data_IF_077479026771
#
_entry.id   IF_077479026771
#
_cell.length_a   1.000
_cell.length_b   1.000
_cell.length_c   1.000
_cell.angle_alpha   90.00
_cell.angle_beta   90.00
_cell.angle_gamma   90.00
#
_symmetry.space_group_name_H-M   'P 1'
#
loop_
_entity.id
_entity.type
_entity.pdbx_description
1 polymer ?
#
# COMPACT_ATOMS: atom_id res chain seq x y z
N UNK A 1 25.93 21.34 16.94
CA UNK A 1 26.13 20.85 15.21
C UNK A 1 25.91 19.46 15.53
N UNK A 2 24.56 19.22 15.53
CA UNK A 2 23.55 18.25 15.95
C UNK A 2 23.52 17.16 14.74
N UNK A 3 23.89 16.02 13.95
CA UNK A 3 23.50 14.83 13.57
C UNK A 3 22.33 14.18 13.76
N UNK A 4 21.42 14.49 13.31
CA UNK A 4 20.08 13.85 13.30
C UNK A 4 19.47 13.77 12.15
N UNK A 5 20.01 12.88 11.56
CA UNK A 5 19.11 11.99 9.81
C UNK A 5 19.62 10.42 9.90
N UNK A 6 19.19 9.82 10.62
CA UNK A 6 19.26 8.64 10.15
C UNK A 6 17.27 8.08 10.42
N UNK A 7 16.62 9.02 10.97
CA UNK A 7 15.42 8.41 11.57
C UNK A 7 14.07 8.19 10.26
N UNK A 8 14.18 9.14 9.35
CA UNK A 8 13.42 9.22 8.06
C UNK A 8 13.49 8.35 7.20
N UNK A 9 14.51 7.80 6.88
CA UNK A 9 14.99 6.47 6.00
C UNK A 9 14.07 5.11 6.97
N UNK A 10 14.31 4.93 7.70
CA UNK A 10 13.89 3.87 8.71
C UNK A 10 12.43 3.81 8.33
N UNK A 11 11.81 4.72 9.09
CA UNK A 11 10.40 5.04 9.33
C UNK A 11 9.45 5.00 7.48
N UNK A 12 10.08 5.74 6.93
CA UNK A 12 9.26 5.50 5.65
C UNK A 12 9.35 4.23 5.15
N UNK A 13 10.68 3.61 4.65
CA UNK A 13 10.98 1.98 4.44
C UNK A 13 9.69 1.36 5.49
N UNK A 14 9.53 1.39 6.70
CA UNK A 14 8.79 1.16 7.39
C UNK A 14 7.15 1.36 6.86
N UNK A 15 6.83 2.27 6.71
CA UNK A 15 5.56 2.76 5.64
C UNK A 15 5.41 2.15 4.54
N UNK A 16 6.26 2.02 3.71
CA UNK A 16 6.45 1.36 2.59
C UNK A 16 6.08 0.14 2.73
N UNK A 17 6.51 -0.74 3.45
CA UNK A 17 6.38 -2.34 4.14
C UNK A 17 4.99 -2.46 4.39
N UNK A 18 4.37 -1.52 5.31
CA UNK A 18 2.95 -1.78 5.77
C UNK A 18 2.20 -1.40 4.63
N UNK A 19 2.22 -0.62 4.00
CA UNK A 19 1.17 -0.72 2.53
C UNK A 19 1.68 -1.72 1.88
N UNK A 20 2.35 -2.43 1.35
CA UNK A 20 3.05 -3.18 1.01
C UNK A 20 1.88 -5.04 1.64
N UNK A 21 1.96 -4.99 2.54
CA UNK A 21 1.15 -5.74 3.34
C UNK A 21 0.28 -5.74 3.44
N UNK A 22 -0.68 -4.38 3.45
CA UNK A 22 -2.17 -4.07 3.36
C UNK A 22 -2.92 -4.37 1.95
N UNK A 23 -2.42 -4.11 0.81
CA UNK A 23 -2.04 -4.50 0.04
C UNK A 23 -2.19 -5.93 -0.63
N UNK A 24 -1.53 -6.67 0.22
CA UNK A 24 -2.04 -8.17 0.12
C UNK A 24 -3.54 -8.80 0.85
N UNK A 25 -3.43 -8.00 1.80
CA UNK A 25 -4.57 -8.25 2.53
C UNK A 25 -5.91 -8.31 1.97
N UNK A 26 -6.04 -7.52 1.66
CA UNK A 26 -7.10 -6.92 -0.17
C UNK A 26 -7.45 -7.97 -0.54
N UNK A 27 -6.16 -8.82 -1.21
CA UNK A 27 -6.37 -9.93 -2.33
C UNK A 27 -6.74 -10.82 -2.11
N UNK A 28 -6.00 -11.37 -0.84
CA UNK A 28 -5.91 -12.77 0.01
C UNK A 28 -7.79 -13.64 0.06
N UNK A 29 -8.71 -12.44 0.42
CA UNK A 29 -9.74 -13.39 0.10
C UNK A 29 -10.81 -14.25 -1.32
N UNK A 30 -10.12 -13.29 -2.09
CA UNK A 30 -10.06 -13.27 -3.80
C UNK A 30 -9.37 -14.90 -4.08
N UNK A 31 -8.61 -14.48 -3.32
CA UNK A 31 -7.34 -15.89 -3.70
C UNK A 31 -7.57 -16.89 -3.02
N UNK A 32 -8.30 -16.98 -1.52
CA UNK A 32 -8.58 -18.19 -1.00
C UNK A 32 -9.84 -18.59 -1.51
N UNK A 33 -10.58 -17.59 -2.12
CA UNK A 33 -12.22 -18.50 -2.55
C UNK A 33 -11.54 -19.00 -4.09
N UNK A 34 -10.72 -18.25 -4.55
CA UNK A 34 -10.18 -19.15 -6.04
C UNK A 34 -9.27 -20.20 -5.84
N UNK A 35 -8.71 -20.23 -4.73
CA UNK A 35 -7.96 -22.09 -4.50
C UNK A 35 -9.21 -22.95 -3.83
N UNK A 36 -9.87 -22.40 -3.06
CA UNK A 36 -11.11 -23.69 -2.92
C UNK A 36 -11.94 -24.13 -4.05
N UNK A 37 -12.70 -23.10 -4.94
CA UNK A 37 -13.20 -23.42 -6.23
C UNK A 37 -12.39 -24.63 -6.88
N UNK A 38 -10.64 -24.18 -7.13
CA UNK A 38 -9.92 -24.83 -7.90
C UNK A 38 -9.94 -26.35 -7.41
N UNK A 39 -9.77 -26.27 -6.16
CA UNK A 39 -9.31 -27.64 -5.39
C UNK A 39 -10.85 -28.45 -5.27
N UNK A 40 -12.39 -27.56 -5.37
CA UNK A 40 -13.58 -28.61 -5.42
C UNK A 40 -13.71 -28.72 -6.39
N UNK A 41 -13.20 -28.40 -7.75
CA UNK A 41 -13.20 -28.31 -9.04
C UNK A 41 -12.64 -30.00 -9.65
N UNK A 42 -10.93 -29.84 -8.94
CA UNK A 42 -10.03 -31.10 -9.12
C UNK A 42 -10.64 -32.14 -8.48
N UNK A 43 -11.55 -32.08 -7.40
CA UNK A 43 -11.75 -33.07 -6.46
C UNK A 43 -13.14 -33.58 -7.40
N UNK A 44 -14.11 -33.02 -7.75
CA UNK A 44 -15.23 -33.58 -8.39
C UNK A 44 -14.84 -34.27 -9.90
N UNK A 45 -13.68 -33.76 -10.24
CA UNK A 45 -13.35 -34.47 -11.60
C UNK A 45 -12.96 -35.46 -11.57
N UNK A 46 -12.19 -35.83 -10.31
CA UNK A 46 -11.14 -36.91 -10.05
C UNK A 46 -11.64 -38.12 -8.58
N UNK A 47 -13.01 -37.72 -8.48
CA UNK A 47 -13.90 -38.03 -7.07
C UNK A 47 -13.51 -39.52 -7.40
N UNK A 48 -14.51 -40.61 -8.49
CA UNK A 48 -14.35 -41.73 -8.50
C UNK A 48 -12.68 -42.05 -8.39
N UNK A 49 -11.76 -41.91 -9.26
CA UNK A 49 -10.53 -42.20 -9.04
C UNK A 49 -9.85 -42.27 -7.68
N UNK A 50 -10.18 -41.50 -6.85
CA UNK A 50 -9.27 -41.16 -5.83
C UNK A 50 -9.82 -40.72 -4.28
N UNK A 51 -10.88 -41.15 -3.92
CA UNK A 51 -11.92 -40.21 -3.18
C UNK A 51 -11.45 -40.34 -1.90
N UNK A 52 -11.14 -41.13 -0.91
CA UNK A 52 -9.87 -40.55 0.08
C UNK A 52 -8.80 -39.68 0.39
N UNK A 53 -7.92 -39.51 -0.68
CA UNK A 53 -7.36 -38.86 -1.08
C UNK A 53 -7.68 -37.65 -1.13
N UNK A 54 -8.47 -37.17 -2.29
CA UNK A 54 -9.01 -36.08 -3.13
C UNK A 54 -9.63 -35.15 -1.30
N UNK A 55 -10.72 -36.20 -0.53
CA UNK A 55 -11.54 -35.28 0.07
C UNK A 55 -10.74 -34.81 1.55
N UNK A 56 -9.70 -35.78 1.85
CA UNK A 56 -8.69 -35.51 3.29
C UNK A 56 -7.85 -34.08 2.89
N UNK A 57 -7.54 -33.83 1.29
CA UNK A 57 -7.19 -32.96 0.33
C UNK A 57 -7.85 -31.41 0.64
N UNK A 58 -8.77 -32.16 0.04
CA UNK A 58 -10.20 -30.75 -0.30
C UNK A 58 -10.32 -30.09 1.38
N UNK A 59 -10.54 -31.13 2.09
CA UNK A 59 -10.56 -30.27 3.65
C UNK A 59 -9.09 -29.53 4.15
N UNK A 60 -7.96 -30.22 3.88
CA UNK A 60 -6.77 -29.31 4.36
C UNK A 60 -6.71 -27.95 3.77
N UNK A 61 -7.12 -28.07 2.29
CA UNK A 61 -7.09 -26.69 1.34
C UNK A 61 -7.97 -26.04 2.10
N UNK A 62 -9.17 -26.31 2.40
CA UNK A 62 -10.39 -25.45 3.06
C UNK A 62 -10.53 -25.02 4.37
N UNK A 63 -9.23 -25.88 5.32
CA UNK A 63 -9.35 -25.30 6.60
C UNK A 63 -8.09 -24.54 6.44
N UNK A 64 -6.91 -24.83 5.99
CA UNK A 64 -5.70 -23.46 5.80
C UNK A 64 -6.02 -22.03 4.78
N UNK A 65 -7.29 -22.40 3.84
CA UNK A 65 -8.01 -21.33 3.47
C UNK A 65 -9.28 -20.53 4.36
N UNK A 66 -9.51 -21.07 4.96
CA UNK A 66 -10.54 -20.58 5.76
C UNK A 66 -9.50 -19.52 7.22
N UNK A 67 -9.11 -20.15 7.78
CA UNK A 67 -7.54 -20.00 9.06
C UNK A 67 -6.89 -18.61 7.97
N UNK A 68 -6.58 -18.74 6.64
CA UNK A 68 -6.10 -17.31 6.66
C UNK A 68 -6.81 -16.26 6.33
N UNK A 69 -8.66 -16.47 5.63
CA UNK A 69 -8.38 -15.15 5.83
C UNK A 69 -9.23 -14.61 7.35
N UNK A 70 -9.66 -15.34 7.93
CA UNK A 70 -9.84 -15.10 9.52
C UNK A 70 -8.66 -14.80 10.41
N UNK A 71 -7.31 -14.74 9.78
CA UNK A 71 -6.02 -13.91 9.63
C UNK A 71 -6.23 -13.04 9.22
N UNK A 72 -6.71 -12.70 8.07
CA UNK A 72 -6.87 -11.65 7.39
C UNK A 72 -7.58 -10.63 8.04
N UNK A 73 -9.01 -11.04 8.58
CA UNK A 73 -10.09 -10.15 8.58
C UNK A 73 -10.46 -10.04 10.33
N UNK A 74 -9.89 -10.99 11.19
CA UNK A 74 -10.38 -11.08 12.38
C UNK A 74 -9.11 -10.53 13.02
N UNK A 75 -8.21 -10.86 12.71
CA UNK A 75 -6.90 -10.49 13.49
C UNK A 75 -6.26 -8.85 12.80
N UNK A 76 -7.19 -8.62 12.45
CA UNK A 76 -6.52 -7.40 11.56
C UNK A 76 -5.52 -6.55 12.80
N UNK A 77 -4.19 -5.92 12.73
CA UNK A 77 -3.53 -5.02 13.26
C UNK A 77 -4.60 -3.96 13.50
N UNK A 78 -3.94 -3.83 14.60
CA UNK A 78 -5.48 -2.06 14.94
C UNK A 78 -4.48 -0.68 14.02
N UNK A 79 -5.57 0.12 13.81
CA UNK A 79 -5.26 0.92 12.55
C UNK A 79 -4.32 2.08 13.13
N UNK A 80 -3.28 1.75 13.83
CA UNK A 80 -2.32 2.62 14.20
C UNK A 80 -0.84 2.08 14.17
N UNK A 81 -0.62 1.37 13.58
CA UNK A 81 0.78 0.90 12.91
C UNK A 81 1.19 2.00 12.15
N UNK A 82 2.50 2.86 12.47
CA UNK A 82 2.69 3.43 11.29
C UNK A 82 3.73 2.66 10.43
N UNK A 83 4.70 1.68 11.00
CA UNK A 83 5.56 0.56 9.93
C UNK A 83 5.25 -0.65 9.92
N UNK A 84 5.99 -1.58 9.16
CA UNK A 84 6.17 -2.85 9.63
C UNK A 84 7.20 -3.56 9.69
N UNK A 85 7.37 -4.40 10.43
CA UNK A 85 8.76 -5.25 10.58
C UNK A 85 9.31 -6.10 9.98
N UNK A 86 10.95 -6.43 9.76
CA UNK A 86 11.06 -7.66 8.41
C UNK A 86 10.42 -9.15 8.98
N UNK A 87 10.28 -8.79 10.08
CA UNK A 87 9.86 -10.35 11.18
C UNK A 87 8.21 -10.42 10.45
N UNK A 88 7.50 -9.72 10.21
CA UNK A 88 6.33 -9.49 9.62
C UNK A 88 6.24 -9.91 8.16
N UNK A 89 6.94 -9.37 7.28
CA UNK A 89 7.55 -9.80 6.12
C UNK A 89 7.82 -11.44 6.12
N UNK A 90 8.88 -12.09 6.80
CA UNK A 90 8.86 -13.33 7.22
C UNK A 90 8.30 -14.42 7.16
N UNK A 91 7.23 -13.76 7.97
CA UNK A 91 5.86 -14.75 8.18
C UNK A 91 4.95 -14.66 6.79
N UNK A 92 4.95 -14.01 6.13
CA UNK A 92 3.97 -14.07 4.65
C UNK A 92 4.84 -14.62 3.59
N UNK A 93 6.47 -15.07 3.95
CA UNK A 93 7.17 -15.78 3.07
C UNK A 93 6.33 -17.12 3.64
N UNK A 94 7.44 -17.86 4.90
CA UNK A 94 6.69 -18.97 5.59
C UNK A 94 5.27 -19.42 5.06
N UNK A 95 4.54 -18.46 5.35
CA UNK A 95 3.14 -18.69 4.97
C UNK A 95 2.62 -18.95 3.64
N UNK A 96 3.21 -17.97 2.83
CA UNK A 96 3.24 -18.17 0.89
C UNK A 96 3.60 -19.86 0.62
N UNK A 97 4.65 -20.06 1.21
CA UNK A 97 5.45 -21.53 1.42
C UNK A 97 4.57 -22.65 1.72
N UNK A 98 3.89 -22.41 2.82
CA UNK A 98 3.33 -23.52 3.29
C UNK A 98 1.84 -24.19 2.36
N UNK A 99 1.56 -22.52 1.99
CA UNK A 99 0.52 -22.75 1.45
C UNK A 99 0.55 -23.35 -0.09
N UNK A 100 1.49 -23.27 -0.63
CA UNK A 100 2.25 -23.87 -2.24
C UNK A 100 2.22 -24.98 -1.74
N UNK A 101 2.91 -25.57 -0.89
CA UNK A 101 3.36 -27.07 -0.64
C UNK A 101 1.99 -27.74 -0.58
N UNK A 102 1.19 -27.49 0.40
CA UNK A 102 -0.76 -27.70 0.63
C UNK A 102 -1.00 -28.20 -0.62
N UNK A 103 -1.44 -26.88 -1.66
CA UNK A 103 -2.10 -27.25 -2.87
C UNK A 103 -1.57 -28.40 -4.15
N UNK A 104 -0.11 -27.84 -3.84
CA UNK A 104 -0.03 -28.92 -5.15
C UNK A 104 0.96 -29.81 -4.26
N UNK A 105 0.61 -30.63 -3.83
CA UNK A 105 0.78 -32.23 -2.71
C UNK A 105 0.21 -32.43 -3.51
N UNK A 106 -1.15 -32.48 -3.94
CA UNK A 106 -1.97 -33.53 -4.77
C UNK A 106 -2.27 -33.59 -6.18
N UNK A 107 -2.44 -32.66 -6.76
CA UNK A 107 -1.71 -32.08 -8.11
C UNK A 107 -1.07 -32.75 -8.65
N UNK A 108 0.34 -32.40 -7.93
CA UNK A 108 1.80 -33.04 -8.73
C UNK A 108 1.78 -34.56 -8.42
N UNK A 109 0.96 -35.13 -6.98
CA UNK A 109 0.86 -36.46 -6.95
C UNK A 109 0.12 -37.12 -8.20
N UNK A 110 -1.11 -36.22 -8.30
CA UNK A 110 -2.07 -37.13 -9.44
C UNK A 110 -1.10 -36.64 -10.76
N UNK A 111 -0.31 -36.14 -11.64
CA UNK A 111 0.84 -36.13 -12.34
C UNK A 111 1.49 -37.14 -12.44
N UNK A 112 1.94 -37.77 -11.99
CA UNK A 112 3.00 -39.06 -12.28
C UNK A 112 2.56 -39.83 -12.16
N UNK A 113 0.71 -40.37 -12.37
CA UNK A 113 -0.13 -41.12 -12.17
C UNK A 113 -1.02 -41.18 -13.21
N UNK A 114 -1.71 -39.68 -13.90
CA UNK A 114 -2.05 -39.48 -14.97
C UNK A 114 -1.39 -39.54 -16.23
N UNK A 115 -2.37 -39.82 -17.22
CA UNK A 115 -2.16 -39.14 -18.32
C UNK A 115 -3.33 -38.91 -19.43
N UNK A 116 -2.82 -38.96 -20.67
CA UNK A 116 -4.23 -38.32 -21.59
C UNK A 116 -4.45 -36.95 -21.24
N UNK A 117 -6.08 -36.46 -21.35
CA UNK A 117 -6.90 -35.59 -21.17
C UNK A 117 -6.96 -34.92 -19.71
N UNK A 118 -6.93 -36.11 -19.02
CA UNK A 118 -6.50 -35.59 -17.60
C UNK A 118 -5.40 -34.67 -17.15
N UNK A 119 -4.39 -35.51 -17.93
CA UNK A 119 -2.91 -35.02 -17.28
C UNK A 119 -2.85 -33.15 -17.94
N UNK A 120 -3.54 -33.11 -18.62
CA UNK A 120 -3.76 -32.00 -19.78
C UNK A 120 -4.46 -30.65 -18.47
N UNK A 121 -5.70 -31.40 -17.93
CA UNK A 121 -6.29 -30.75 -17.38
C UNK A 121 -5.72 -29.99 -16.20
N UNK A 122 -4.71 -31.08 -15.24
CA UNK A 122 -4.09 -30.78 -13.92
C UNK A 122 -2.59 -30.31 -14.20
N UNK A 123 -1.83 -29.64 -15.23
CA UNK A 123 -1.47 -29.13 -15.90
C UNK A 123 -1.85 -27.66 -16.15
N UNK A 124 -2.83 -27.54 -16.92
CA UNK A 124 -3.75 -26.07 -17.21
C UNK A 124 -3.87 -25.66 -15.65
N UNK A 125 -4.52 -26.40 -14.36
CA UNK A 125 -4.57 -26.24 -13.26
C UNK A 125 -3.43 -25.36 -12.81
N UNK A 126 -2.70 -25.90 -12.70
CA UNK A 126 -1.30 -25.58 -12.33
C UNK A 126 -0.40 -24.51 -12.82
N UNK A 127 -0.76 -24.26 -14.06
CA UNK A 127 -0.14 -23.38 -14.94
C UNK A 127 -1.55 -21.77 -14.64
N UNK A 128 -2.27 -22.09 -14.40
CA UNK A 128 -2.85 -20.47 -13.82
C UNK A 128 -2.64 -20.45 -12.83
N UNK A 129 -2.47 -21.66 -11.52
CA UNK A 129 -2.11 -21.33 -10.17
C UNK A 129 -1.09 -20.13 -10.15
N UNK A 130 0.11 -20.98 -10.69
CA UNK A 130 1.22 -20.29 -11.14
C UNK A 130 0.94 -18.76 -11.13
N UNK A 131 0.53 -18.28 -12.53
CA UNK A 131 0.57 -17.40 -12.97
C UNK A 131 -0.60 -16.31 -11.67
N UNK A 132 -2.18 -16.45 -10.59
CA UNK A 132 -2.63 -16.15 -10.05
C UNK A 132 -1.44 -15.99 -8.82
N UNK A 133 -1.39 -17.28 -8.50
CA UNK A 133 -0.49 -16.59 -7.12
C UNK A 133 0.40 -16.09 -6.92
N UNK A 134 1.32 -16.11 -8.53
CA UNK A 134 2.70 -15.07 -8.46
C UNK A 134 2.30 -13.85 -8.62
N UNK A 135 1.04 -13.68 -9.03
CA UNK A 135 0.81 -11.90 -9.40
C UNK A 135 0.21 -11.38 -8.20
N UNK A 136 -0.68 -11.98 -7.37
CA UNK A 136 -1.45 -11.78 -6.40
C UNK A 136 -0.57 -11.24 -4.82
N UNK A 137 0.72 -12.33 -5.14
CA UNK A 137 2.13 -11.90 -3.89
C UNK A 137 2.61 -10.51 -4.52
N UNK A 138 2.74 -10.05 -5.71
CA UNK A 138 3.20 -8.91 -6.00
C UNK A 138 3.66 -8.12 -5.52
N UNK A 139 2.74 -7.55 -4.59
CA UNK A 139 3.55 -6.65 -4.01
C UNK A 139 4.62 -6.98 -2.38
N UNK A 140 4.42 -8.46 -2.20
CA UNK A 140 5.59 -8.96 -1.49
C UNK A 140 6.46 -9.72 -2.10
N UNK A 141 7.61 -9.47 -3.20
CA UNK A 141 8.80 -10.11 -3.48
C UNK A 141 9.15 -11.54 -3.40
N UNK A 142 9.82 -10.75 -2.06
CA UNK A 142 9.90 -12.50 -1.52
C UNK A 142 9.27 -13.51 -1.78
N UNK A 143 7.78 -13.18 -0.94
CA UNK A 143 6.70 -14.25 -0.91
C UNK A 143 6.04 -15.03 -2.42
N UNK A 144 6.04 -13.95 -3.74
CA UNK A 144 6.14 -14.32 -4.73
C UNK A 144 6.67 -15.51 -5.29
N UNK A 145 8.38 -15.39 -5.17
CA UNK A 145 9.42 -15.60 -5.57
C UNK A 145 9.28 -17.26 -4.93
N UNK A 146 9.17 -17.08 -3.72
CA UNK A 146 8.97 -18.36 -2.75
C UNK A 146 7.82 -19.61 -3.63
N UNK A 147 6.69 -18.69 -3.81
CA UNK A 147 5.69 -19.02 -3.72
C UNK A 147 5.79 -20.16 -5.28
N UNK A 148 6.10 -18.97 -6.09
CA UNK A 148 6.39 -19.40 -7.81
C UNK A 148 7.91 -20.80 -7.94
N UNK A 149 8.46 -20.16 -6.72
CA UNK A 149 9.98 -21.48 -6.82
C UNK A 149 9.31 -22.87 -6.24
N UNK A 150 7.81 -22.63 -5.30
CA UNK A 150 7.90 -24.14 -4.75
C UNK A 150 6.99 -24.81 -6.32
N UNK A 151 5.96 -24.17 -6.74
CA UNK A 151 4.92 -24.37 -7.77
C UNK A 151 5.93 -25.17 -8.44
N UNK A 152 6.66 -24.25 -9.65
CA UNK A 152 7.37 -24.77 -10.47
C UNK A 152 9.01 -26.00 -10.47
N UNK A 153 9.23 -26.15 -9.02
CA UNK A 153 9.74 -27.07 -8.27
C UNK A 153 9.24 -28.12 -8.40
N UNK A 154 8.15 -28.52 -7.43
CA UNK A 154 7.25 -29.09 -7.52
C UNK A 154 6.91 -30.38 -8.44
N UNK A 155 6.30 -29.48 -9.74
CA UNK A 155 5.42 -29.73 -10.81
C UNK A 155 6.90 -30.66 -11.31
N UNK A 156 8.10 -30.21 -12.00
CA UNK A 156 8.89 -30.18 -12.58
C UNK A 156 9.79 -31.58 -12.10
N UNK A 157 9.59 -31.74 -10.87
CA UNK A 157 10.04 -33.23 -10.03
C UNK A 157 9.19 -33.94 -10.38
N UNK A 158 7.69 -33.98 -10.34
CA UNK A 158 7.08 -34.64 -10.54
C UNK A 158 6.73 -35.26 -12.63
N UNK A 159 6.76 -34.21 -12.97
CA UNK A 159 7.09 -34.59 -14.45
C UNK A 159 8.69 -35.18 -14.97
N UNK A 160 9.75 -35.12 -14.05
CA UNK A 160 10.69 -35.63 -14.08
C UNK A 160 10.36 -37.40 -13.33
N UNK A 161 10.03 -37.47 -12.24
CA UNK A 161 9.93 -38.51 -11.78
C UNK A 161 8.73 -39.62 -12.84
N UNK A 162 7.69 -39.03 -13.42
CA UNK A 162 6.97 -39.71 -14.36
C UNK A 162 7.76 -40.92 -15.46
N UNK A 163 8.56 -40.00 -15.86
CA UNK A 163 9.37 -40.61 -17.09
C UNK A 163 10.00 -39.75 -18.03
N UNK A 164 10.79 -39.76 -18.60
CA UNK A 164 11.48 -38.33 -19.22
C UNK A 164 10.84 -38.23 -20.72
N UNK A 165 9.39 -38.18 -20.88
CA UNK A 165 9.11 -37.83 -22.56
C UNK A 165 9.57 -36.86 -22.78
N UNK A 166 9.68 -36.60 -24.04
CA UNK A 166 10.46 -35.76 -24.74
C UNK A 166 8.95 -34.38 -24.93
N UNK A 167 7.77 -34.73 -24.40
CA UNK A 167 7.03 -33.58 -24.02
C UNK A 167 7.16 -33.32 -22.39
N UNK A 168 7.00 -34.13 -21.44
CA UNK A 168 7.37 -33.57 -20.38
C UNK A 168 8.78 -32.70 -19.70
N UNK A 169 9.86 -33.09 -20.62
CA UNK A 169 11.14 -32.36 -20.38
C UNK A 169 10.33 -30.78 -21.24
N UNK A 170 9.55 -30.52 -22.76
CA UNK A 170 8.94 -29.69 -23.23
C UNK A 170 8.08 -29.01 -21.98
N UNK A 171 7.53 -29.43 -21.34
CA UNK A 171 6.33 -29.14 -19.92
C UNK A 171 7.11 -28.06 -19.23
N UNK A 172 8.32 -29.11 -18.51
CA UNK A 172 9.38 -28.52 -17.58
C UNK A 172 9.61 -27.20 -18.19
N UNK A 173 10.55 -27.04 -19.34
CA UNK A 173 10.69 -25.98 -19.85
C UNK A 173 9.85 -24.78 -19.66
N UNK A 174 8.64 -25.06 -20.13
CA UNK A 174 7.95 -24.16 -20.36
C UNK A 174 7.80 -23.60 -18.52
N UNK A 175 7.51 -24.45 -17.99
CA UNK A 175 7.21 -24.00 -16.44
C UNK A 175 8.50 -23.61 -15.91
N UNK A 176 9.78 -22.88 -16.16
CA UNK A 176 10.64 -22.45 -16.16
C UNK A 176 11.02 -21.36 -16.75
N UNK A 177 10.27 -21.23 -17.45
CA UNK A 177 9.91 -19.85 -18.65
C UNK A 177 9.35 -19.22 -18.14
N UNK A 178 7.90 -19.64 -17.56
CA UNK A 178 6.72 -19.29 -16.81
C UNK A 178 7.03 -18.86 -15.88
N UNK A 179 7.90 -19.39 -15.16
CA UNK A 179 8.20 -19.11 -13.66
C UNK A 179 8.96 -18.21 -13.80
N UNK A 180 9.90 -17.88 -14.75
CA UNK A 180 10.86 -16.74 -14.89
C UNK A 180 10.19 -15.40 -14.94
N UNK A 181 9.35 -15.71 -16.11
CA UNK A 181 8.16 -14.45 -16.66
C UNK A 181 7.49 -13.58 -15.22
N UNK A 182 7.06 -14.66 -15.05
CA UNK A 182 6.11 -14.07 -13.60
C UNK A 182 7.11 -13.70 -12.43
N UNK A 183 8.18 -14.12 -12.17
CA UNK A 183 9.01 -13.69 -11.75
C UNK A 183 9.07 -12.22 -11.69
N UNK A 184 9.62 -11.69 -12.84
CA UNK A 184 10.46 -10.34 -13.25
C UNK A 184 9.09 -9.74 -13.55
N UNK A 185 7.70 -10.11 -13.85
CA UNK A 185 6.21 -9.21 -13.96
C UNK A 185 6.24 -8.74 -12.76
N UNK A 186 6.52 -9.53 -11.39
CA UNK A 186 6.39 -9.45 -9.76
C UNK A 186 7.25 -8.28 -9.71
N UNK A 187 9.17 -8.60 -9.73
CA UNK A 187 9.95 -7.83 -9.50
C UNK A 187 9.77 -6.33 -10.19
N UNK A 188 8.66 -6.25 -11.76
CA UNK A 188 8.27 -4.98 -12.11
C UNK A 188 7.72 -3.84 -11.48
N UNK A 189 6.40 -4.93 -11.31
CA UNK A 189 5.32 -4.78 -10.45
C UNK A 189 5.87 -3.81 -8.71
N UNK A 190 6.81 -4.46 -8.27
CA UNK A 190 6.90 -4.26 -6.97
C UNK A 190 8.04 -2.92 -7.19
N UNK A 191 8.47 -2.68 -7.85
CA UNK A 191 9.36 -1.29 -8.02
C UNK A 191 8.04 -0.39 -8.81
N UNK A 192 7.37 -0.53 -9.67
CA UNK A 192 6.05 0.41 -9.81
C UNK A 192 5.13 0.64 -8.94
N UNK A 193 4.88 -0.06 -8.00
CA UNK A 193 4.40 0.43 -6.57
C UNK A 193 5.49 0.90 -5.74
N UNK A 194 6.58 0.93 -5.31
CA UNK A 194 7.71 1.54 -4.30
C UNK A 194 7.64 2.98 -5.05
N UNK A 195 8.00 3.28 -6.51
CA UNK A 195 8.21 4.59 -7.29
C UNK A 195 6.80 5.40 -6.91
N UNK A 196 5.66 4.49 -7.31
CA UNK A 196 4.35 5.57 -7.11
C UNK A 196 4.02 5.91 -5.82
N UNK A 197 4.56 4.90 -4.65
CA UNK A 197 4.30 5.73 -3.31
C UNK A 197 5.41 6.61 -2.81
N UNK A 198 6.38 6.84 -3.27
CA UNK A 198 7.42 7.69 -3.22
C UNK A 198 6.95 8.86 -4.15
N UNK A 199 6.33 8.98 -5.17
CA UNK A 199 5.61 10.22 -5.83
C UNK A 199 4.33 10.41 -4.73
N UNK A 200 3.51 9.78 -4.04
CA UNK A 200 2.56 10.14 -3.25
C UNK A 200 3.12 11.09 -1.78
N UNK A 201 4.43 10.54 -1.06
CA UNK A 201 4.72 11.12 -0.35
C UNK A 201 5.56 12.73 -0.68
N UNK A 202 5.89 12.83 -1.52
CA UNK A 202 6.66 13.51 -2.20
C UNK A 202 5.26 14.94 -2.06
N UNK A 203 4.03 14.37 -3.12
CA UNK A 203 3.18 15.33 -2.96
C UNK A 203 2.60 15.89 -1.61
N UNK A 204 2.21 14.48 -0.76
CA UNK A 204 1.60 15.62 0.72
C UNK A 204 2.29 16.21 1.08
N UNK A 205 3.68 16.29 1.03
CA UNK A 205 4.63 16.89 1.74
C UNK A 205 4.59 18.21 0.71
N UNK A 206 4.68 18.43 -0.62
CA UNK A 206 4.38 19.73 -0.99
C UNK A 206 3.17 20.66 -0.59
N UNK A 207 2.00 19.58 -0.67
CA UNK A 207 0.87 19.99 -0.33
C UNK A 207 0.56 20.79 1.66
N UNK A 208 1.57 19.97 2.47
CA UNK A 208 1.56 20.66 4.11
C UNK A 208 2.93 21.94 3.63
N UNK A 209 3.94 21.85 2.35
CA UNK A 209 4.71 22.99 2.35
C UNK A 209 3.66 24.26 1.93
N UNK A 210 3.16 23.86 1.07
CA UNK A 210 2.18 25.37 0.67
C UNK A 210 1.45 25.54 1.52
N UNK A 211 0.66 24.51 2.42
CA UNK A 211 -0.34 25.14 3.90
C UNK A 211 0.50 25.66 4.97
N UNK A 212 1.61 25.83 5.02
CA UNK A 212 2.62 26.42 5.59
C UNK A 212 3.01 27.89 5.05
N UNK A 213 3.23 27.89 3.94
CA UNK A 213 3.71 29.12 3.16
C UNK A 213 2.73 30.13 2.78
N UNK A 214 1.34 29.34 2.80
CA UNK A 214 -0.05 30.44 2.78
C UNK A 214 0.03 30.79 4.23
N UNK A 215 -0.28 30.09 5.03
CA UNK A 215 -0.03 30.92 6.49
C UNK A 215 0.76 31.48 6.92
N UNK A 216 1.94 31.56 6.20
CA UNK A 216 2.65 32.77 6.48
C UNK A 216 2.47 33.52 6.05
N UNK A 217 1.77 33.48 4.43
CA UNK A 217 1.21 35.01 3.45
C UNK A 217 0.47 35.52 4.15
N UNK A 218 -0.90 34.61 4.91
CA UNK A 218 -2.02 35.56 5.27
C UNK A 218 -1.69 36.04 6.70
N UNK A 219 -0.14 35.07 7.67
CA UNK A 219 0.24 36.30 8.62
C UNK A 219 0.92 37.13 8.07
N UNK A 220 1.49 37.61 6.83
CA UNK A 220 2.22 38.35 6.24
C UNK A 220 1.91 39.21 5.30
N UNK A 221 0.19 39.01 4.39
CA UNK A 221 0.51 40.04 4.13
C UNK A 221 -0.99 41.17 4.25
N UNK A 222 -1.31 40.57 5.78
CA UNK A 222 -2.08 41.11 6.53
C UNK A 222 -1.52 42.72 6.76
N UNK A 223 -0.79 43.56 6.35
CA UNK A 223 -0.35 44.41 6.53
C UNK A 223 -1.51 45.37 7.31
N UNK A 224 -1.58 45.99 8.21
CA UNK A 224 -2.17 47.10 8.81
C UNK A 224 -3.88 46.81 8.75
N UNK A 225 -4.31 45.48 8.67
CA UNK A 225 -6.36 45.73 8.55
C UNK A 225 -6.78 46.80 10.56
N UNK A 226 -7.38 47.06 9.44
CA UNK A 226 -8.64 47.48 11.13
C UNK A 226 -9.82 47.44 10.10
N UNK A 227 -11.41 47.50 10.55
CA UNK A 227 -12.53 47.87 10.32
C UNK A 227 -13.32 48.65 11.03
N UNK A 228 -14.25 49.65 10.62
CA UNK A 228 -14.82 50.41 11.18
C UNK A 228 -16.22 49.83 11.87
N UNK A 229 -17.04 50.21 12.47
CA UNK A 229 -18.40 50.33 13.10
C UNK A 229 -19.20 51.31 12.20
N UNK A 230 -20.42 51.09 12.32
CA UNK A 230 -21.53 51.95 11.52
C UNK A 230 -21.32 53.58 11.94
N UNK A 231 -20.86 53.65 13.28
CA UNK A 231 -20.38 54.90 13.85
C UNK A 231 -18.89 55.52 13.43
N UNK A 232 -18.28 54.86 12.51
CA UNK A 232 -17.00 55.25 11.99
C UNK A 232 -15.45 54.65 13.43
N UNK A 233 -16.10 53.82 14.18
CA UNK A 233 -14.88 54.02 15.33
C UNK A 233 -14.18 52.64 14.91
N UNK A 234 -13.08 52.56 15.16
CA UNK A 234 -12.16 51.83 14.70
C UNK A 234 -12.61 49.94 15.28
N UNK A 235 -12.84 48.77 14.83
CA UNK A 235 -13.07 47.96 14.90
C UNK A 235 -11.84 46.75 14.72
N UNK A 236 -11.61 45.52 15.14
CA UNK A 236 -11.53 44.10 14.85
C UNK A 236 -9.84 44.39 14.14
N UNK A 237 -9.41 45.42 14.98
CA UNK A 237 -7.79 46.01 14.64
C UNK A 237 -6.20 44.87 14.46
N UNK A 238 -5.83 44.68 14.04
CA UNK A 238 -4.79 43.86 13.67
C UNK A 238 -3.64 43.91 14.77
N UNK A 239 -2.64 43.12 15.43
CA UNK A 239 -1.58 43.70 15.99
C UNK A 239 -1.19 44.60 15.08
N UNK A 240 -0.62 44.29 14.26
CA UNK A 240 0.85 45.04 13.19
C UNK A 240 0.26 46.14 13.31
N UNK A 241 -1.27 46.49 12.83
CA UNK A 241 -1.94 48.14 13.49
C UNK A 241 -1.56 48.55 14.44
N UNK A 242 -2.00 48.14 15.62
CA UNK A 242 -1.66 48.62 16.85
C UNK A 242 -0.24 48.54 16.79
N UNK A 243 0.89 48.08 16.58
CA UNK A 243 2.57 48.04 16.77
C UNK A 243 2.91 49.51 15.84
N UNK A 244 2.18 49.60 14.79
CA UNK A 244 2.66 50.51 13.60
C UNK A 244 2.07 52.06 14.01
N UNK A 245 1.28 51.93 14.87
CA UNK A 245 0.59 52.82 15.91
C UNK A 245 1.31 53.16 16.86
N UNK A 246 2.19 52.70 17.00
CA UNK A 246 3.31 52.44 18.74
C UNK A 246 2.28 52.65 19.75
N UNK A 247 1.07 51.95 20.01
CA UNK A 247 -0.30 51.73 20.99
C UNK A 247 -0.68 50.48 20.91
N UNK A 248 -1.36 50.26 22.35
CA UNK A 248 -1.81 49.06 22.42
C UNK A 248 -3.36 49.36 21.99
N UNK A 249 -4.19 48.15 21.77
CA UNK A 249 -4.80 47.26 20.92
C UNK A 249 -6.13 48.32 21.43
N UNK A 250 -6.13 48.08 22.98
CA UNK A 250 -7.19 48.57 23.69
C UNK A 250 -7.26 50.01 23.30
N UNK A 251 -6.27 50.81 23.68
CA UNK A 251 -6.26 52.12 23.44
C UNK A 251 -7.15 52.44 22.27
N UNK A 252 -6.97 51.63 21.35
CA UNK A 252 -7.28 52.10 19.87
C UNK A 252 -8.97 51.53 19.10
N UNK A 253 -9.29 50.44 19.53
CA UNK A 253 -10.19 49.57 19.81
C UNK A 253 -11.71 50.75 19.86
N UNK A 254 -12.81 51.18 19.48
CA UNK A 254 -13.60 51.94 19.86
C UNK A 254 -13.88 53.79 19.91
N UNK A 255 -12.28 54.03 19.52
CA UNK A 255 -12.33 55.17 18.84
C UNK A 255 -12.64 55.56 17.64
N UNK A 256 -13.18 57.09 17.65
CA UNK A 256 -13.48 57.49 16.32
C UNK A 256 -12.07 57.28 15.20
N UNK A 257 -12.34 57.57 13.57
CA UNK A 257 -11.42 57.26 13.26
C UNK A 257 -10.56 58.39 13.16
N UNK A 258 -11.05 60.00 13.03
CA UNK A 258 -10.48 60.86 12.80
C UNK A 258 -9.85 61.38 13.97
N UNK A 259 -9.68 60.75 15.27
CA UNK A 259 -8.70 60.62 16.70
C UNK A 259 -7.29 60.22 16.09
N UNK A 260 -7.05 59.15 15.59
CA UNK A 260 -5.55 58.61 15.14
C UNK A 260 -5.33 59.15 13.85
N UNK A 261 -6.02 59.92 13.07
CA UNK A 261 -5.20 60.87 12.18
C UNK A 261 -4.71 61.86 12.78
N UNK A 262 -4.78 62.54 13.60
CA UNK A 262 -4.72 63.79 14.05
C UNK A 262 -3.65 63.34 14.81
N UNK A 263 -2.38 63.68 14.34
CA UNK A 263 -0.91 64.15 14.50
C UNK A 263 -0.58 64.84 14.62
N UNK A 264 0.10 65.44 15.27
CA UNK A 264 1.60 66.85 15.15
C UNK A 264 2.47 66.68 14.68
N UNK A 265 2.48 65.88 14.04
CA UNK A 265 3.93 65.30 13.41
C UNK A 265 4.51 66.14 12.40
N UNK A 266 5.09 67.23 12.34
CA UNK A 266 5.59 68.23 11.15
C UNK A 266 5.00 67.79 9.49
N UNK A 267 4.18 68.50 9.05
CA UNK A 267 4.47 68.41 7.51
C UNK A 267 2.55 67.68 7.24
N UNK A 268 2.19 67.97 8.63
CA UNK A 268 0.65 67.16 8.48
C UNK A 268 -0.46 68.64 8.31
N UNK A 269 -0.04 69.90 9.00
CA UNK A 269 -0.54 70.95 8.90
C UNK A 269 -0.91 71.62 7.34
N UNK A 270 0.25 71.20 6.59
CA UNK A 270 0.19 72.12 5.09
C UNK A 270 -0.96 70.94 4.49
N UNK A 271 -0.26 69.63 4.49
CA UNK A 271 -1.68 68.58 4.03
C UNK A 271 -3.35 68.69 4.61
N UNK A 272 -3.17 69.43 5.72
CA UNK A 272 -5.12 70.21 5.57
C UNK A 272 -5.33 71.18 5.48
N UNK A 273 -4.38 72.01 4.94
CA UNK A 273 -5.06 73.21 4.11
C UNK A 273 -5.21 73.14 2.86
N UNK A 274 -4.85 72.11 2.30
CA UNK A 274 -5.05 71.90 0.85
C UNK A 274 -6.27 71.09 0.62
N UNK A 275 -6.89 70.49 1.62
CA UNK A 275 -8.18 69.82 1.79
C UNK A 275 -9.87 70.42 1.84
N UNK A 276 -9.54 71.84 1.83
CA UNK A 276 -10.71 72.81 1.53
C UNK A 276 -11.50 73.06 0.16
#
# INVERSE_FOLDING_TARGET
MVSMLPTSNSESDGRIRLLRLQAVDQLVPAMMIANVICSGGLTLLLFESQPLALTVWFCLITSASSWRVIQAWVLRPTPNRRTASTRAMGRSVRQAFAMAVCFMSVPTWLLTQTSGSTFATIICLITGLLWAGGLALATVPAAAITYVGVVGTLTCSSLLIKGTSRFDVFICFLFLIGGATVIRSVLRQSRLFGDSQLQRIDLETQGQLIGVLLKDYEEQASDWLWETDPNLRYRNVSDRFAEALGRPREEIEGRAFGDLLVSAVPGNVDARGAIR
#
